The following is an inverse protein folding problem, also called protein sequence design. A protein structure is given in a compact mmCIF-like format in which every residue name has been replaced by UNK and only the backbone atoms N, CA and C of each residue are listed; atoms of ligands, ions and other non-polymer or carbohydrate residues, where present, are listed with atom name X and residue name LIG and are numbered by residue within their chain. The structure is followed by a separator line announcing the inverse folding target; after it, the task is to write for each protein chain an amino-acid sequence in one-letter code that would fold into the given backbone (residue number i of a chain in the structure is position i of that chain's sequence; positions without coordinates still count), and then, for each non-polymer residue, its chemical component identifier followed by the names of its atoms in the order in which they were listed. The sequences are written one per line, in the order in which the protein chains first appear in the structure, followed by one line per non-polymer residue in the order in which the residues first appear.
data_IF_268487008062
#
_entry.id   IF_268487008062
#
_cell.length_a   1.000
_cell.length_b   1.000
_cell.length_c   1.000
_cell.angle_alpha   90.00
_cell.angle_beta   90.00
_cell.angle_gamma   90.00
#
_symmetry.space_group_name_H-M   'P 1'
#
loop_
_entity.id
_entity.type
_entity.pdbx_description
1 polymer ?
#
# COMPACT_ATOMS: atom_id res chain seq x y z
N UNK A 1 1.05 33.35 20.75
CA UNK A 1 1.70 33.07 19.42
C UNK A 1 2.39 31.29 19.41
N UNK A 2 3.47 30.84 20.51
CA UNK A 2 3.79 29.68 20.23
C UNK A 2 2.37 28.66 20.20
N UNK A 3 1.67 28.26 21.51
CA UNK A 3 0.63 27.42 21.19
C UNK A 3 -0.25 27.09 19.95
N UNK A 4 -0.21 28.38 19.36
CA UNK A 4 -1.08 28.59 18.17
C UNK A 4 0.24 28.16 16.61
N UNK A 5 1.43 28.48 17.04
CA UNK A 5 2.51 28.10 15.99
C UNK A 5 2.60 26.09 15.95
N UNK A 6 2.27 25.97 17.23
CA UNK A 6 2.96 24.38 17.65
C UNK A 6 1.96 23.55 17.11
N UNK A 7 0.27 23.84 17.58
CA UNK A 7 -0.63 23.12 17.20
C UNK A 7 -0.41 22.89 15.16
N UNK A 8 -0.05 24.20 14.61
CA UNK A 8 -0.38 24.49 13.14
C UNK A 8 0.93 23.15 12.39
N UNK A 9 2.09 23.04 13.61
CA UNK A 9 3.08 22.54 13.28
C UNK A 9 2.78 20.74 13.13
N UNK A 10 2.31 20.85 14.38
CA UNK A 10 1.34 19.28 14.70
C UNK A 10 0.51 18.63 13.31
N UNK A 11 -0.38 19.30 12.80
CA UNK A 11 -1.31 18.77 11.74
C UNK A 11 -0.51 19.03 10.65
N UNK A 12 0.28 19.94 10.63
CA UNK A 12 1.46 19.49 9.36
C UNK A 12 2.16 17.89 9.34
N UNK A 13 2.51 17.73 10.33
CA UNK A 13 3.22 16.36 10.60
C UNK A 13 2.21 15.13 10.40
N UNK A 14 0.78 15.43 10.99
CA UNK A 14 -0.09 14.64 11.05
C UNK A 14 -0.30 14.27 9.35
N UNK A 15 -0.42 14.83 8.92
CA UNK A 15 -0.89 15.21 6.97
C UNK A 15 0.29 14.59 6.82
N UNK A 16 1.90 15.01 6.99
CA UNK A 16 2.61 14.10 6.37
C UNK A 16 2.66 12.76 6.80
N UNK A 17 2.82 12.17 8.19
CA UNK A 17 2.18 11.01 8.65
C UNK A 17 1.71 10.17 7.40
N UNK A 18 0.40 11.04 7.29
CA UNK A 18 -0.69 10.13 6.99
C UNK A 18 -0.50 10.20 5.11
N UNK A 19 0.12 10.78 4.69
CA UNK A 19 0.63 10.52 3.50
C UNK A 19 2.03 9.45 2.95
N UNK A 20 2.80 9.72 3.94
CA UNK A 20 3.62 8.82 4.17
C UNK A 20 2.85 7.20 4.64
N UNK A 21 1.84 7.21 5.58
CA UNK A 21 1.53 5.71 5.85
C UNK A 21 0.75 5.09 4.33
N UNK A 22 -0.07 6.36 3.82
CA UNK A 22 -1.07 5.55 2.17
C UNK A 22 0.37 4.90 1.96
N UNK A 23 1.65 5.60 1.32
CA UNK A 23 2.72 5.49 0.40
C UNK A 23 3.06 4.20 0.80
N UNK A 24 3.49 4.30 2.43
CA UNK A 24 4.11 2.98 3.05
C UNK A 24 3.60 1.42 2.38
N UNK A 25 2.14 2.14 3.01
CA UNK A 25 1.36 0.70 3.26
C UNK A 25 0.93 0.10 1.69
N UNK A 26 0.92 1.28 0.37
CA UNK A 26 0.92 0.59 -0.80
C UNK A 26 1.83 -0.38 -1.25
N UNK A 27 3.17 -0.04 -0.83
CA UNK A 27 4.42 -0.40 -1.19
C UNK A 27 4.52 -1.70 -0.74
N UNK A 28 4.55 -2.33 0.86
CA UNK A 28 4.13 -3.08 1.54
C UNK A 28 3.06 -4.24 0.73
N UNK A 29 1.96 -3.48 0.11
CA UNK A 29 0.49 -4.26 -0.03
C UNK A 29 1.39 -5.15 -1.77
N UNK A 30 2.12 -3.98 -2.53
CA UNK A 30 2.75 -4.94 -3.25
C UNK A 30 3.21 -6.46 -3.12
N UNK A 31 4.03 -6.13 -2.16
CA UNK A 31 4.85 -7.10 -1.98
C UNK A 31 3.89 -8.51 -1.17
N UNK A 32 2.66 -8.30 -1.02
CA UNK A 32 1.94 -9.24 0.33
C UNK A 32 1.06 -9.87 -0.24
N UNK A 33 0.70 -11.24 -0.60
CA UNK A 33 -0.42 -11.86 -1.26
C UNK A 33 -1.49 -12.07 -0.50
N UNK A 34 -2.68 -10.77 -0.68
CA UNK A 34 -3.90 -11.04 -0.24
C UNK A 34 -5.13 -9.78 -0.92
N UNK A 35 -6.21 -10.20 -0.82
CA UNK A 35 -7.05 -9.08 -1.25
C UNK A 35 -7.11 -7.79 -0.46
N UNK A 36 -7.27 -6.95 -1.48
CA UNK A 36 -7.01 -5.06 -0.72
C UNK A 36 -8.06 -5.10 0.35
N UNK A 37 -9.34 -5.94 0.67
CA UNK A 37 -10.13 -6.04 1.54
C UNK A 37 -9.87 -6.09 2.67
N UNK A 38 -9.01 -7.20 3.16
CA UNK A 38 -8.56 -8.11 4.30
C UNK A 38 -7.51 -6.54 4.98
N UNK A 39 -6.77 -5.99 4.37
CA UNK A 39 -5.44 -5.08 4.87
C UNK A 39 -6.75 -4.08 5.18
N UNK A 40 -7.79 -3.72 5.00
CA UNK A 40 -8.71 -2.41 4.36
C UNK A 40 -9.50 -2.62 5.42
N UNK A 41 -10.47 -3.79 5.71
CA UNK A 41 -11.59 -4.45 6.69
C UNK A 41 -10.38 -4.04 8.63
N UNK A 42 -9.47 -4.87 8.42
CA UNK A 42 -8.35 -4.62 9.79
C UNK A 42 -8.34 -3.14 9.95
N UNK A 43 -8.24 -2.73 9.19
CA UNK A 43 -7.59 -1.26 9.48
C UNK A 43 -9.14 -0.31 10.00
N UNK A 44 -10.10 -0.62 8.91
CA UNK A 44 -11.54 0.06 9.45
C UNK A 44 -11.73 -0.42 10.61
N UNK A 45 -11.87 -2.00 11.12
CA UNK A 45 -12.24 -2.40 12.49
C UNK A 45 -11.80 -1.43 13.50
N UNK A 46 -10.20 -1.82 13.53
CA UNK A 46 -9.27 -0.89 14.23
C UNK A 46 -9.34 0.77 14.50
N UNK A 47 -10.04 1.21 13.45
CA UNK A 47 -10.61 2.70 13.53
C UNK A 47 -11.50 2.70 14.43
N UNK A 48 -12.48 2.07 13.95
CA UNK A 48 -14.14 1.71 14.65
C UNK A 48 -13.93 1.50 16.27
N UNK A 49 -13.13 0.23 16.70
CA UNK A 49 -13.06 0.07 18.07
C UNK A 49 -12.66 0.81 18.81
N UNK A 50 -11.44 1.89 18.13
CA UNK A 50 -10.72 3.30 19.25
C UNK A 50 -12.12 4.51 18.63
N UNK A 51 -12.85 4.70 17.89
CA UNK A 51 -13.87 5.71 17.69
C UNK A 51 -14.34 6.25 18.86
N UNK A 52 -14.82 5.68 20.28
CA UNK A 52 -14.95 6.76 21.27
C UNK A 52 -13.80 7.59 21.80
N UNK A 53 -12.34 7.41 21.06
CA UNK A 53 -11.19 8.72 21.29
C UNK A 53 -10.98 9.28 20.74
N UNK A 54 -12.64 9.93 19.52
CA UNK A 54 -12.80 10.78 18.25
C UNK A 54 -12.36 12.24 19.32
N UNK A 55 -13.36 12.23 20.25
CA UNK A 55 -13.23 13.70 21.44
C UNK A 55 -11.70 14.04 21.39
N UNK A 56 -10.97 13.24 21.72
CA UNK A 56 -9.38 13.92 22.16
C UNK A 56 -9.11 14.54 20.60
N UNK A 57 -9.61 14.06 19.78
CA UNK A 57 -8.89 15.12 18.50
C UNK A 57 -9.57 16.20 18.69
N UNK A 58 -10.63 17.32 18.91
CA UNK A 58 -10.97 18.68 19.07
C UNK A 58 -9.38 19.30 19.16
N UNK A 59 -8.75 19.12 20.66
CA UNK A 59 -7.47 19.65 21.13
C UNK A 59 -6.69 19.85 19.49
N UNK A 60 -6.71 18.91 18.62
CA UNK A 60 -5.95 18.70 17.65
C UNK A 60 -6.49 19.32 16.27
N UNK A 61 -7.86 19.74 15.75
CA UNK A 61 -7.98 20.11 14.74
C UNK A 61 -9.05 21.59 15.25
N UNK A 62 -8.77 22.08 16.59
CA UNK A 62 -9.47 22.63 16.63
C UNK A 62 -11.23 23.37 16.27
N UNK A 63 -11.63 22.15 16.05
CA UNK A 63 -13.18 22.25 15.75
C UNK A 63 -14.15 21.83 16.00
N UNK A 64 -15.09 22.32 16.69
CA UNK A 64 -15.72 21.30 17.70
C UNK A 64 -16.95 20.47 16.92
N UNK A 65 -16.76 20.21 15.63
CA UNK A 65 -17.72 19.40 14.79
C UNK A 65 -17.17 18.17 14.81
N UNK A 66 -18.35 17.20 15.81
CA UNK A 66 -17.97 15.67 16.00
C UNK A 66 -18.09 14.88 14.65
N UNK A 67 -18.28 15.97 13.85
CA UNK A 67 -18.53 14.37 12.66
C UNK A 67 -17.17 14.89 11.63
N UNK A 68 -16.23 16.25 11.80
CA UNK A 68 -14.74 16.70 10.83
C UNK A 68 -14.00 15.64 12.36
N UNK A 69 -13.76 15.30 13.40
CA UNK A 69 -13.26 14.86 14.30
C UNK A 69 -13.10 13.64 14.16
N UNK A 70 -14.54 12.66 14.05
CA UNK A 70 -14.77 11.27 13.94
C UNK A 70 -14.15 10.90 12.04
N UNK A 71 -13.92 12.00 11.03
CA UNK A 71 -13.62 11.46 9.72
C UNK A 71 -11.81 11.70 9.84
N UNK A 72 -11.69 12.41 10.93
CA UNK A 72 -9.86 12.62 11.00
C UNK A 72 -9.26 11.48 11.67
N UNK A 73 -10.57 10.98 12.72
CA UNK A 73 -9.98 10.13 13.36
C UNK A 73 -10.17 8.78 12.73
N UNK A 74 -11.42 8.38 11.86
CA UNK A 74 -11.38 7.25 11.20
C UNK A 74 -10.15 7.43 9.37
N UNK A 75 -9.63 8.60 9.17
CA UNK A 75 -8.93 8.64 8.36
C UNK A 75 -7.07 8.20 9.20
N UNK A 76 -6.98 8.86 9.65
CA UNK A 76 -5.40 9.21 10.46
C UNK A 76 -5.47 7.34 11.37
N UNK A 77 -6.57 6.84 11.98
CA UNK A 77 -5.63 5.51 12.31
C UNK A 77 -6.24 4.67 11.73
N UNK A 78 -6.91 4.77 10.86
CA UNK A 78 -7.37 3.79 9.36
C UNK A 78 -6.07 3.44 8.79
N UNK A 79 -5.31 5.13 8.27
CA UNK A 79 -3.77 4.69 7.89
C UNK A 79 -3.01 4.26 8.34
N UNK A 80 -2.52 4.34 10.01
CA UNK A 80 -1.78 4.08 11.03
C UNK A 80 -1.77 2.58 10.86
N UNK A 81 -3.60 1.82 11.08
CA UNK A 81 -3.52 0.90 11.71
C UNK A 81 -3.42 -0.24 9.76
N UNK A 82 -3.61 -0.20 9.10
CA UNK A 82 -3.14 -0.35 8.15
C UNK A 82 -2.09 -0.50 8.04
N UNK A 83 -1.03 0.64 8.05
CA UNK A 83 0.81 0.01 7.96
C UNK A 83 0.97 -0.72 8.84
N UNK A 84 0.44 -0.55 10.37
CA UNK A 84 0.80 -1.78 11.47
C UNK A 84 0.59 -2.70 11.01
N UNK A 85 -0.34 -3.31 10.18
CA UNK A 85 -1.17 -4.10 9.97
C UNK A 85 -0.49 -5.14 8.87
N UNK A 86 -0.03 -4.40 7.75
CA UNK A 86 0.28 -4.72 6.65
C UNK A 86 2.10 -5.05 7.26
N UNK A 87 2.88 -3.84 7.52
CA UNK A 87 4.22 -3.42 8.22
C UNK A 87 4.57 -4.71 8.79
N UNK A 88 3.49 -4.83 10.23
CA UNK A 88 3.35 -6.10 10.85
C UNK A 88 4.06 -7.62 10.32
N UNK A 89 2.93 -7.41 8.81
CA UNK A 89 2.98 -9.21 8.36
C UNK A 89 4.09 -8.69 8.07
N UNK A 90 5.12 -8.06 6.88
CA UNK A 90 6.05 -7.86 6.35
C UNK A 90 7.43 -8.10 7.11
N UNK A 91 7.59 -6.97 8.25
CA UNK A 91 8.60 -6.68 8.50
C UNK A 91 9.15 -8.40 9.57
N UNK A 92 7.65 -8.66 9.91
CA UNK A 92 8.15 -9.70 11.28
C UNK A 92 7.75 -11.31 10.31
N UNK A 93 7.89 -11.33 8.77
CA UNK A 93 7.93 -12.48 8.34
C UNK A 93 8.37 -13.04 8.50
N UNK A 94 8.88 -14.74 8.82
CA UNK A 94 9.64 -15.66 9.30
C UNK A 94 10.33 -16.28 8.72
N UNK A 95 11.47 -16.05 8.58
CA UNK A 95 12.32 -16.70 7.26
C UNK A 95 12.21 -18.10 7.42
N UNK A 96 12.37 -18.77 8.02
CA UNK A 96 12.26 -19.82 8.78
C UNK A 96 11.08 -20.58 7.71
N UNK A 97 10.45 -20.26 7.69
CA UNK A 97 9.14 -20.66 6.58
C UNK A 97 9.70 -20.12 5.32
N UNK A 98 10.09 -19.18 4.59
CA UNK A 98 10.77 -19.39 3.07
C UNK A 98 10.79 -21.14 2.38
N UNK A 99 9.77 -20.45 1.14
CA UNK A 99 9.56 -21.72 0.59
C UNK A 99 9.64 -21.41 -1.36
N UNK A 100 9.58 -21.62 -1.40
CA UNK A 100 9.03 -21.34 -3.83
C UNK A 100 8.05 -22.11 -3.97
N UNK A 101 7.21 -21.33 -4.44
CA UNK A 101 5.74 -21.76 -5.30
C UNK A 101 5.94 -21.24 -6.49
N UNK A 102 5.77 -22.66 -6.96
CA UNK A 102 5.83 -21.98 -8.55
C UNK A 102 4.34 -21.75 -9.05
N UNK A 103 4.23 -20.67 -9.69
CA UNK A 103 3.17 -20.47 -10.31
C UNK A 103 3.27 -19.87 -11.95
N UNK A 104 1.60 -20.15 -12.17
CA UNK A 104 2.08 -20.18 -14.21
C UNK A 104 1.13 -18.55 -14.55
N UNK A 105 2.34 -18.42 -15.11
CA UNK A 105 2.04 -17.02 -15.99
C UNK A 105 0.76 -17.28 -16.85
N UNK A 106 -0.18 -16.63 -16.44
CA UNK A 106 -1.34 -16.69 -17.29
C UNK A 106 -1.19 -15.69 -18.50
N UNK A 107 -0.77 -14.15 -18.42
CA UNK A 107 -0.69 -13.09 -19.24
C UNK A 107 0.22 -12.15 -18.58
N UNK A 108 0.73 -11.31 -19.78
CA UNK A 108 1.64 -10.09 -19.24
C UNK A 108 1.57 -9.00 -20.33
N UNK A 109 1.00 -7.89 -19.13
CA UNK A 109 0.79 -6.08 -20.13
C UNK A 109 1.41 -5.73 -19.98
N UNK A 110 1.40 -4.44 -20.28
CA UNK A 110 2.27 -3.19 -20.28
C UNK A 110 1.08 -2.03 -20.13
N UNK A 111 1.52 -1.18 -18.76
CA UNK A 111 0.67 -0.19 -18.63
C UNK A 111 1.06 1.26 -18.87
N UNK A 112 0.98 2.27 -20.09
CA UNK A 112 1.37 3.13 -20.64
C UNK A 112 0.81 4.42 -19.79
N UNK A 113 1.69 4.98 -19.09
CA UNK A 113 1.23 6.67 -18.73
C UNK A 113 2.03 7.61 -19.81
N UNK A 114 1.08 8.23 -20.25
CA UNK A 114 1.69 9.75 -20.65
C UNK A 114 2.28 10.47 -19.71
N UNK A 115 3.63 11.06 -20.01
CA UNK A 115 4.24 12.23 -18.99
C UNK A 115 3.77 13.21 -19.69
N UNK A 116 4.11 14.36 -18.32
CA UNK A 116 4.08 15.82 -19.33
C UNK A 116 5.09 16.16 -18.66
N UNK A 117 5.71 17.50 -19.43
CA UNK A 117 6.27 18.20 -19.03
C UNK A 117 5.76 19.64 -18.72
N UNK A 118 5.73 20.58 -17.77
CA UNK A 118 5.94 21.82 -17.73
C UNK A 118 6.92 22.80 -18.31
N UNK A 119 6.38 23.63 -19.32
CA UNK A 119 7.41 24.61 -20.29
C UNK A 119 6.93 25.69 -19.60
N UNK A 120 6.12 26.24 -18.86
CA UNK A 120 5.79 27.42 -18.38
C UNK A 120 4.39 27.74 -17.28
N UNK A 121 4.16 28.26 -17.32
CA UNK A 121 3.07 28.58 -16.18
C UNK A 121 1.74 28.36 -17.04
N UNK A 122 1.19 27.19 -16.53
CA UNK A 122 -0.34 26.70 -17.11
C UNK A 122 0.20 25.92 -18.43
N UNK A 123 1.49 25.69 -18.89
CA UNK A 123 1.89 25.21 -20.09
C UNK A 123 2.43 24.14 -20.09
N UNK A 124 1.98 22.65 -20.64
CA UNK A 124 2.33 21.66 -20.33
C UNK A 124 2.59 20.87 -21.68
N UNK A 125 3.14 20.08 -22.23
CA UNK A 125 3.71 19.19 -23.79
C UNK A 125 4.09 17.67 -22.97
N UNK A 126 3.89 17.16 -24.33
CA UNK A 126 4.10 16.00 -23.97
C UNK A 126 5.67 15.57 -23.25
N UNK A 127 6.05 14.76 -22.75
CA UNK A 127 7.27 14.38 -21.96
C UNK A 127 7.63 12.70 -22.40
N UNK A 128 6.87 11.97 -23.30
CA UNK A 128 7.06 10.72 -23.51
C UNK A 128 6.59 10.04 -22.54
N UNK A 129 6.93 8.70 -22.13
CA UNK A 129 5.58 7.22 -21.91
C UNK A 129 6.40 6.74 -20.61
N UNK A 130 5.61 6.99 -19.56
CA UNK A 130 6.00 5.64 -18.71
C UNK A 130 5.39 4.22 -18.80
N UNK A 131 6.24 3.10 -18.52
CA UNK A 131 5.59 1.87 -18.67
C UNK A 131 5.71 1.25 -17.40
N UNK A 132 4.54 0.75 -17.17
CA UNK A 132 4.64 -0.39 -15.69
C UNK A 132 4.21 -1.63 -16.17
N UNK A 133 5.06 -3.09 -15.58
CA UNK A 133 4.99 -3.94 -16.16
C UNK A 133 4.15 -5.20 -14.97
N UNK A 134 3.62 -5.44 -15.81
CA UNK A 134 2.81 -7.07 -14.95
C UNK A 134 2.25 -8.36 -15.30
N UNK A 135 2.65 -9.12 -14.47
CA UNK A 135 2.33 -10.67 -14.78
C UNK A 135 0.64 -10.57 -14.10
N UNK A 136 -0.34 -11.37 -14.58
CA UNK A 136 -0.83 -12.36 -14.09
C UNK A 136 -0.83 -13.42 -13.74
N UNK A 137 -0.41 -14.24 -12.52
CA UNK A 137 -0.16 -15.48 -12.44
C UNK A 137 -1.45 -16.39 -11.07
N UNK A 138 -1.15 -17.47 -11.91
CA UNK A 138 -2.11 -18.53 -11.75
C UNK A 138 -1.08 -19.33 -10.08
N UNK A 139 -1.39 -19.29 -8.88
CA UNK A 139 -1.06 -20.26 -8.03
C UNK A 139 -1.79 -21.62 -7.99
N UNK A 140 -1.06 -22.39 -7.76
CA UNK A 140 -1.65 -24.21 -7.66
C UNK A 140 -2.68 -24.05 -6.86
N UNK A 141 -3.24 -23.41 -6.02
CA UNK A 141 -4.95 -23.29 -5.16
C UNK A 141 -5.72 -22.66 -6.23
N UNK A 142 -5.41 -22.19 -7.36
CA UNK A 142 -6.42 -21.76 -8.41
C UNK A 142 -6.53 -20.10 -8.25
N UNK A 143 -5.94 -19.76 -7.04
CA UNK A 143 -5.85 -18.06 -6.70
C UNK A 143 -5.61 -17.64 -8.19
N UNK A 144 -5.75 -16.28 -9.18
CA UNK A 144 -4.97 -15.40 -9.66
C UNK A 144 -4.51 -14.41 -9.29
N UNK A 145 -3.55 -13.76 -9.31
CA UNK A 145 -2.75 -13.19 -8.85
C UNK A 145 -2.07 -11.47 -9.84
N UNK A 146 -2.42 -10.39 -9.50
CA UNK A 146 -1.58 -9.15 -10.01
C UNK A 146 -0.42 -9.13 -9.86
N UNK A 147 0.73 -9.12 -10.49
CA UNK A 147 2.03 -8.58 -9.78
C UNK A 147 2.68 -8.06 -10.49
N UNK A 148 3.05 -6.86 -9.80
CA UNK A 148 4.01 -5.41 -10.24
C UNK A 148 5.07 -6.01 -10.73
N UNK A 149 6.12 -6.30 -11.49
CA UNK A 149 7.04 -6.56 -12.23
C UNK A 149 7.94 -5.52 -12.52
N UNK A 150 9.28 -5.67 -12.43
CA UNK A 150 10.98 -5.62 -13.04
C UNK A 150 10.43 -5.68 -14.67
N UNK A 151 11.17 -4.58 -15.37
CA UNK A 151 11.29 -4.96 -16.77
C UNK A 151 12.20 -6.20 -17.05
N UNK A 152 13.01 -6.63 -16.49
CA UNK A 152 14.27 -7.68 -16.29
C UNK A 152 13.03 -9.11 -16.47
N UNK A 153 12.47 -8.67 -14.74
CA UNK A 153 11.47 -9.95 -15.02
C UNK A 153 10.37 -9.69 -15.66
N UNK A 154 9.59 -8.95 -16.24
CA UNK A 154 8.72 -9.16 -17.31
C UNK A 154 9.51 -9.40 -18.93
N UNK A 155 10.82 -8.91 -19.04
CA UNK A 155 11.42 -9.76 -20.37
C UNK A 155 11.43 -11.36 -20.11
N UNK A 156 11.98 -11.82 -19.33
CA UNK A 156 12.33 -13.33 -18.73
C UNK A 156 11.03 -14.19 -18.55
N UNK A 157 9.69 -13.43 -18.28
CA UNK A 157 8.58 -14.28 -18.33
C UNK A 157 7.79 -14.39 -19.44
N UNK A 158 7.52 -15.62 -19.57
CA UNK A 158 6.24 -15.44 -20.56
C UNK A 158 5.18 -16.46 -20.60
N UNK A 159 4.06 -15.63 -21.19
CA UNK A 159 2.79 -16.74 -20.67
C UNK A 159 2.77 -18.12 -21.16
N UNK A 160 1.83 -18.80 -19.80
CA UNK A 160 1.67 -19.87 -20.42
C UNK A 160 2.99 -20.77 -19.90
N UNK A 161 4.14 -19.98 -19.28
CA UNK A 161 5.22 -20.47 -18.70
C UNK A 161 5.05 -20.57 -16.98
N UNK A 162 5.73 -21.93 -16.42
CA UNK A 162 5.92 -21.19 -14.83
C UNK A 162 6.98 -20.73 -15.01
N UNK A 163 6.96 -19.89 -13.35
CA UNK A 163 7.55 -18.83 -12.51
C UNK A 163 7.62 -19.20 -11.94
N UNK A 164 8.96 -19.28 -10.67
CA UNK A 164 9.15 -19.65 -9.33
C UNK A 164 9.01 -18.19 -8.45
N UNK A 165 7.89 -18.03 -7.20
CA UNK A 165 8.12 -16.83 -6.49
C UNK A 165 8.57 -17.39 -5.02
N UNK A 166 9.57 -16.54 -4.37
CA UNK A 166 10.12 -16.78 -3.47
C UNK A 166 9.07 -16.23 -2.06
N UNK A 167 8.57 -17.14 -1.35
CA UNK A 167 7.12 -17.01 -0.58
C UNK A 167 7.96 -16.75 0.93
N UNK A 168 7.49 -16.29 2.07
CA UNK A 168 7.10 -16.01 3.07
C UNK A 168 6.52 -15.92 4.14
N UNK A 169 5.98 -16.73 5.46
CA UNK A 169 4.85 -16.52 6.08
C UNK A 169 5.22 -15.27 6.70
N UNK A 170 3.87 -13.89 6.71
CA UNK A 170 3.88 -12.99 7.07
C UNK A 170 3.45 -13.34 8.88
N UNK A 171 4.14 -12.16 9.45
CA UNK A 171 3.19 -12.56 11.24
C UNK A 171 2.16 -12.68 11.33
N UNK A 172 1.15 -12.03 10.54
CA UNK A 172 -0.23 -12.21 10.79
C UNK A 172 -0.59 -13.37 9.96
N UNK A 173 0.08 -14.18 9.03
CA UNK A 173 -0.13 -15.42 8.39
C UNK A 173 -0.50 -15.30 7.25
N UNK A 174 -0.14 -14.07 6.70
CA UNK A 174 -0.41 -13.20 4.95
C UNK A 174 1.15 -13.60 4.43
N UNK A 175 1.25 -14.35 3.37
CA UNK A 175 2.19 -14.75 2.08
C UNK A 175 2.71 -13.24 2.05
N UNK A 176 4.09 -13.26 2.11
CA UNK A 176 4.93 -12.00 1.88
C UNK A 176 5.68 -12.82 0.65
N UNK A 177 5.92 -12.09 -1.07
CA UNK A 177 6.37 -12.44 -2.01
C UNK A 177 8.31 -11.54 -1.54
N UNK A 178 9.07 -12.12 -1.05
CA UNK A 178 10.04 -11.64 -0.95
C UNK A 178 11.68 -11.77 -2.46
N UNK A 179 11.40 -12.80 -3.21
CA UNK A 179 11.57 -12.70 -4.64
C UNK A 179 11.13 -13.10 -5.45
N UNK A 180 11.03 -12.78 -6.76
CA UNK A 180 10.42 -12.55 -8.01
C UNK A 180 9.78 -11.75 -8.86
N UNK A 181 9.68 -11.01 -8.12
CA UNK A 181 9.21 -9.48 -8.70
C UNK A 181 10.39 -8.53 -9.72
#
# INVERSE_FOLDING_TARGET
MMKTLFIRILRFLMLLIFIASCGIGYVIYEDTLTAWWIPLGMALLIALVTIPFYKKWIWLTTMDGKVINCLCHLACIGAISYVLFLGGNYWFADPASTHEETVMVQKKYVETHKKTRRVGRHRYVSDGIRKEYYLQVAFENGAVEELHVSLSTYNKAKAGASKILTLQKGFFGLPVITKGL
#
